data_IF_059493949925
#
_entry.id   IF_059493949925
#
_cell.length_a   1.000
_cell.length_b   1.000
_cell.length_c   1.000
_cell.angle_alpha   90.00
_cell.angle_beta   90.00
_cell.angle_gamma   90.00
#
_symmetry.space_group_name_H-M   'P 1'
#
loop_
_entity.id
_entity.type
_entity.pdbx_description
1 polymer ?
#
# COMPACT_ATOMS: atom_id res chain seq x y z
N UNK A 1 -14.49 31.38 10.78
CA UNK A 1 -15.05 30.26 10.14
C UNK A 1 -15.71 29.09 10.87
N UNK A 2 -15.58 29.09 12.20
CA UNK A 2 -16.12 27.81 12.75
C UNK A 2 -17.51 27.91 13.27
N UNK A 3 -18.07 28.85 13.37
CA UNK A 3 -19.74 29.11 13.47
C UNK A 3 -20.42 28.58 12.15
N UNK A 4 -19.64 28.91 10.63
CA UNK A 4 -20.61 28.45 10.00
C UNK A 4 -20.20 26.60 9.21
N UNK A 5 -19.42 26.21 9.66
CA UNK A 5 -19.41 24.77 10.16
C UNK A 5 -20.33 23.79 11.05
N UNK A 6 -20.62 24.34 12.55
CA UNK A 6 -21.56 24.25 13.17
C UNK A 6 -22.69 24.33 13.00
N UNK A 7 -23.23 24.71 11.71
CA UNK A 7 -24.81 25.05 10.92
C UNK A 7 -24.61 24.11 9.89
N UNK A 8 -24.20 23.34 8.90
CA UNK A 8 -24.17 22.32 8.78
C UNK A 8 -25.01 21.39 8.97
N UNK A 9 -25.73 20.67 8.14
CA UNK A 9 -26.47 19.29 8.55
C UNK A 9 -25.27 18.23 8.59
N UNK A 10 -25.62 17.28 9.26
CA UNK A 10 -24.83 15.89 9.54
C UNK A 10 -25.06 15.54 8.66
N UNK A 11 -23.75 14.48 7.81
CA UNK A 11 -23.69 13.58 6.45
C UNK A 11 -25.18 12.73 7.00
N UNK A 12 -25.41 12.15 5.74
CA UNK A 12 -26.76 10.50 6.31
C UNK A 12 -25.52 9.78 6.84
N UNK A 13 -26.80 9.02 7.56
CA UNK A 13 -25.97 8.20 8.36
C UNK A 13 -26.95 6.67 7.82
N UNK A 14 -26.38 5.65 7.57
CA UNK A 14 -26.17 4.39 7.47
C UNK A 14 -27.39 3.85 8.61
N UNK A 15 -28.69 2.83 8.01
CA UNK A 15 -29.21 1.97 8.75
C UNK A 15 -28.63 1.42 9.77
N UNK A 16 -28.22 0.84 10.46
CA UNK A 16 -27.43 -0.27 11.43
C UNK A 16 -27.90 -0.63 12.51
N UNK A 17 -27.47 -2.25 13.09
CA UNK A 17 -28.13 -2.48 14.40
C UNK A 17 -27.57 -2.07 15.25
N UNK A 18 -28.00 -1.50 16.04
CA UNK A 18 -27.91 -1.12 17.75
C UNK A 18 -26.14 -2.08 18.08
N UNK A 19 -25.17 -1.20 19.08
CA UNK A 19 -23.85 -2.24 19.30
C UNK A 19 -22.89 -2.30 18.52
N UNK A 20 -23.76 -3.26 17.97
CA UNK A 20 -22.77 -4.01 16.39
C UNK A 20 -21.98 -2.78 15.20
N UNK A 21 -23.69 -2.17 14.96
CA UNK A 21 -23.14 -1.22 13.77
C UNK A 21 -22.89 -2.29 12.85
N UNK A 22 -22.16 -1.64 11.69
CA UNK A 22 -22.21 -1.87 10.21
C UNK A 22 -20.90 -3.48 10.61
N UNK A 23 -20.58 -3.36 11.61
CA UNK A 23 -18.88 -4.56 11.87
C UNK A 23 -19.53 -5.81 10.87
N UNK A 24 -21.03 -6.26 10.63
CA UNK A 24 -21.15 -7.87 10.47
C UNK A 24 -21.31 -7.36 9.06
N UNK A 25 -22.06 -6.08 8.66
CA UNK A 25 -22.17 -6.31 6.83
C UNK A 25 -20.40 -6.44 6.50
N UNK A 26 -19.73 -5.20 6.84
CA UNK A 26 -18.53 -5.02 6.42
C UNK A 26 -17.91 -6.58 6.52
N UNK A 27 -17.61 -7.40 7.58
CA UNK A 27 -17.05 -8.51 7.47
C UNK A 27 -17.76 -9.75 6.98
N UNK A 28 -19.10 -9.33 6.16
CA UNK A 28 -19.63 -10.46 5.42
C UNK A 28 -18.84 -10.45 3.71
N UNK A 29 -18.96 -9.22 3.50
CA UNK A 29 -18.75 -8.57 2.46
C UNK A 29 -18.54 -6.63 2.00
N UNK A 30 -17.10 -6.52 2.17
CA UNK A 30 -16.90 -5.27 1.97
C UNK A 30 -16.91 -4.40 1.35
N UNK A 31 -17.24 -5.50 -0.43
CA UNK A 31 -17.37 -3.87 -1.40
C UNK A 31 -19.20 -4.06 -1.47
N UNK A 32 -19.82 -5.31 -1.18
CA UNK A 32 -21.40 -4.73 -1.16
C UNK A 32 -21.65 -3.51 -0.31
N UNK A 33 -21.00 -4.05 1.19
CA UNK A 33 -20.98 -3.11 2.35
C UNK A 33 -20.51 -1.33 1.72
N UNK A 34 -19.53 -1.51 0.98
CA UNK A 34 -19.58 -0.20 0.48
C UNK A 34 -20.29 0.55 -0.86
N UNK A 35 -20.61 -0.43 -2.01
CA UNK A 35 -21.68 -0.07 -2.31
C UNK A 35 -22.81 0.25 -1.93
N UNK A 36 -23.27 -0.34 -0.65
CA UNK A 36 -24.61 0.19 0.16
C UNK A 36 -24.54 1.69 0.81
N UNK A 37 -22.77 2.03 1.38
CA UNK A 37 -22.94 3.06 1.80
C UNK A 37 -23.32 4.41 0.77
N UNK A 38 -22.75 4.12 -0.41
CA UNK A 38 -22.97 4.90 -1.83
C UNK A 38 -24.18 5.60 -1.98
N UNK A 39 -25.40 4.28 -1.85
CA UNK A 39 -26.97 4.87 -2.03
C UNK A 39 -27.32 5.43 -0.90
N UNK A 40 -26.84 5.95 0.34
CA UNK A 40 -26.86 6.99 1.07
C UNK A 40 -26.43 8.67 0.54
N UNK A 41 -25.08 8.57 0.07
CA UNK A 41 -24.33 9.79 -0.78
C UNK A 41 -22.93 9.46 -0.59
N UNK A 42 -22.41 10.89 -0.73
CA UNK A 42 -20.71 10.61 -1.35
C UNK A 42 -20.01 10.93 0.15
N UNK A 43 -21.14 11.39 1.24
CA UNK A 43 -20.20 11.45 2.61
C UNK A 43 -21.19 11.09 3.49
N UNK A 44 -20.62 9.49 4.13
CA UNK A 44 -21.87 8.80 4.76
C UNK A 44 -21.17 8.23 6.13
N UNK A 45 -22.19 9.13 7.13
CA UNK A 45 -21.90 7.92 8.38
C UNK A 45 -21.96 7.03 9.04
N UNK A 46 -21.43 6.03 9.74
CA UNK A 46 -21.87 4.96 10.16
C UNK A 46 -20.91 4.59 11.39
N UNK A 47 -21.76 3.29 11.91
CA UNK A 47 -20.27 2.98 13.17
C UNK A 47 -19.92 2.00 13.36
N UNK A 48 -19.19 0.98 13.82
CA UNK A 48 -18.34 -0.05 13.54
C UNK A 48 -18.37 -0.13 14.96
N UNK A 49 -18.66 -1.25 15.57
CA UNK A 49 -18.89 -1.41 16.98
C UNK A 49 -18.76 -0.18 17.80
N UNK A 50 -18.13 0.70 18.30
CA UNK A 50 -18.05 1.66 19.44
C UNK A 50 -17.52 2.53 18.82
N UNK A 51 -16.66 2.77 17.24
CA UNK A 51 -16.36 3.98 16.59
C UNK A 51 -17.64 4.19 15.67
N UNK A 52 -17.66 5.92 16.19
CA UNK A 52 -18.69 6.52 15.12
C UNK A 52 -17.40 6.78 13.35
N UNK A 53 -18.01 6.31 12.43
CA UNK A 53 -16.94 6.34 11.46
C UNK A 53 -17.65 7.55 10.29
N UNK A 54 -17.02 7.44 9.33
CA UNK A 54 -17.67 8.25 8.15
C UNK A 54 -16.58 7.60 7.26
N UNK A 55 -17.17 7.16 5.87
CA UNK A 55 -16.89 7.49 4.40
C UNK A 55 -16.94 8.70 3.58
N UNK A 56 -15.77 8.63 3.03
CA UNK A 56 -15.71 9.69 1.37
C UNK A 56 -15.41 9.17 0.15
N UNK A 57 -16.54 9.25 -0.53
CA UNK A 57 -16.66 8.67 -1.67
C UNK A 57 -16.42 9.47 -3.21
N UNK A 58 -16.92 10.35 -3.19
CA UNK A 58 -16.59 11.62 -4.46
C UNK A 58 -15.45 12.22 -4.09
N UNK A 59 -14.42 12.02 -5.80
CA UNK A 59 -12.99 12.60 -5.74
C UNK A 59 -13.01 14.42 -5.12
N UNK A 60 -13.81 15.01 -5.34
CA UNK A 60 -13.69 16.47 -4.90
C UNK A 60 -13.55 16.42 -3.14
N UNK A 61 -14.28 15.57 -2.65
CA UNK A 61 -14.15 15.43 -1.28
C UNK A 61 -12.90 14.72 -0.83
N UNK A 62 -13.11 13.81 -1.50
CA UNK A 62 -11.45 12.97 -1.12
C UNK A 62 -10.14 14.24 -1.03
N UNK A 63 -10.18 15.01 -2.01
CA UNK A 63 -9.37 15.69 -2.33
C UNK A 63 -9.63 17.02 -1.33
N UNK A 64 -10.65 17.23 -0.86
CA UNK A 64 -11.04 18.12 0.47
C UNK A 64 -10.12 17.84 2.04
N UNK A 65 -10.23 16.35 1.90
CA UNK A 65 -9.86 15.48 3.20
C UNK A 65 -8.03 15.43 2.80
N UNK A 66 -7.70 14.98 1.82
CA UNK A 66 -6.53 14.79 1.56
C UNK A 66 -5.47 15.98 1.14
N UNK A 67 -6.36 16.85 0.83
CA UNK A 67 -5.37 18.30 0.60
C UNK A 67 -5.80 20.11 1.82
N UNK A 68 -6.79 19.83 0.72
CA UNK A 68 -7.57 21.53 1.59
C UNK A 68 -7.10 21.32 3.09
N UNK A 69 -8.02 20.63 3.42
CA UNK A 69 -8.44 20.75 4.89
C UNK A 69 -7.30 19.36 5.42
N UNK A 70 -6.65 19.01 5.21
CA UNK A 70 -5.28 17.99 5.72
C UNK A 70 -5.09 18.93 7.05
N UNK A 71 -4.96 19.42 7.39
CA UNK A 71 -4.89 20.47 8.84
C UNK A 71 -5.58 19.81 9.99
N UNK A 72 -7.31 19.88 9.20
CA UNK A 72 -8.47 19.49 9.99
C UNK A 72 -8.42 17.61 10.24
N UNK A 73 -7.10 17.19 10.28
CA UNK A 73 -7.07 15.88 10.17
C UNK A 73 -6.16 15.60 10.33
N UNK A 74 -6.01 13.99 11.10
CA UNK A 74 -4.69 13.46 11.91
C UNK A 74 -5.40 11.93 11.79
N UNK A 75 -3.54 10.74 11.79
CA UNK A 75 -3.84 9.94 12.06
C UNK A 75 -5.04 9.59 13.06
N UNK A 76 -5.85 8.39 12.85
CA UNK A 76 -6.84 7.65 13.99
C UNK A 76 -5.92 7.07 15.22
N UNK A 77 -6.20 7.39 16.21
CA UNK A 77 -5.57 7.43 17.61
C UNK A 77 -5.09 5.91 17.93
N UNK A 78 -6.80 4.95 17.33
CA UNK A 78 -6.50 3.59 17.48
C UNK A 78 -5.69 3.35 16.32
N UNK A 79 -4.84 3.37 15.73
CA UNK A 79 -3.87 3.11 14.65
C UNK A 79 -2.76 3.34 15.54
N UNK A 80 -2.54 4.77 15.92
CA UNK A 80 -1.29 4.97 16.53
C UNK A 80 -1.06 4.03 17.62
N UNK A 81 -2.14 3.65 18.48
CA UNK A 81 -1.61 2.83 19.36
C UNK A 81 -1.04 1.40 19.45
N UNK A 82 -1.12 1.47 17.94
CA UNK A 82 -0.32 -0.27 17.35
C UNK A 82 1.18 0.19 17.93
N UNK A 83 1.62 -0.34 19.16
CA UNK A 83 3.01 0.00 19.71
C UNK A 83 4.26 -0.01 18.54
N UNK A 84 4.28 -1.08 17.67
CA UNK A 84 5.05 -1.36 16.96
C UNK A 84 5.63 0.02 16.04
N UNK A 85 4.50 0.22 15.01
CA UNK A 85 4.82 1.37 14.19
C UNK A 85 5.00 2.91 15.14
N UNK A 86 4.40 2.71 15.81
CA UNK A 86 3.93 4.55 16.29
C UNK A 86 4.64 5.97 16.40
N UNK A 87 5.87 5.69 16.40
CA UNK A 87 7.34 6.28 15.95
C UNK A 87 8.00 6.57 14.49
N UNK A 88 7.35 5.78 13.57
CA UNK A 88 7.21 5.71 12.48
C UNK A 88 6.67 6.69 11.85
N UNK A 89 7.03 7.34 10.45
CA UNK A 89 6.58 8.15 9.03
C UNK A 89 4.60 7.42 9.37
N UNK A 90 4.91 6.99 8.83
CA UNK A 90 3.06 5.96 8.78
C UNK A 90 2.26 6.30 9.77
N UNK A 91 2.53 6.58 11.13
CA UNK A 91 1.47 6.53 11.89
C UNK A 91 1.76 7.89 13.06
N UNK A 92 3.53 8.70 12.41
CA UNK A 92 3.34 10.13 13.55
C UNK A 92 2.81 11.14 12.67
N UNK A 93 1.97 11.71 13.35
CA UNK A 93 1.31 13.05 13.11
C UNK A 93 1.99 14.43 13.54
N UNK A 94 1.29 15.72 12.82
CA UNK A 94 1.85 16.98 13.37
C UNK A 94 3.51 17.54 12.89
N UNK A 95 4.13 18.00 13.71
CA UNK A 95 5.51 18.85 13.70
C UNK A 95 6.60 17.09 13.91
N UNK A 96 6.17 16.55 14.59
CA UNK A 96 7.34 15.19 14.26
C UNK A 96 6.60 14.60 12.59
N UNK A 97 5.72 14.37 12.14
CA UNK A 97 5.90 13.37 11.12
C UNK A 97 6.38 14.51 9.57
N UNK A 98 6.51 16.00 10.01
CA UNK A 98 7.00 16.82 9.48
C UNK A 98 8.44 16.78 9.14
N UNK A 99 8.65 16.78 10.05
CA UNK A 99 10.82 16.80 10.35
C UNK A 99 11.02 15.40 10.07
N UNK A 100 10.11 14.24 10.10
CA UNK A 100 10.79 12.84 9.98
C UNK A 100 10.55 13.01 8.28
N UNK A 101 8.97 13.64 7.91
CA UNK A 101 9.11 13.71 6.53
C UNK A 101 10.46 14.50 5.74
N UNK A 102 11.01 15.45 6.12
CA UNK A 102 11.96 16.30 5.44
C UNK A 102 12.83 15.46 5.66
N UNK A 103 13.20 14.74 6.78
CA UNK A 103 14.23 13.89 7.06
C UNK A 103 14.45 12.69 5.52
N UNK A 104 13.65 12.22 5.61
CA UNK A 104 13.49 11.16 4.87
C UNK A 104 13.11 10.90 2.71
N UNK A 105 12.76 12.15 2.96
CA UNK A 105 12.31 12.79 1.40
C UNK A 105 13.57 12.64 0.83
N UNK A 106 14.71 12.91 0.90
CA UNK A 106 15.69 12.88 0.29
C UNK A 106 16.10 11.74 -0.44
N UNK A 107 15.95 10.04 0.27
CA UNK A 107 15.95 9.04 -0.26
C UNK A 107 15.63 8.81 -1.56
N UNK A 108 13.99 9.49 -1.96
CA UNK A 108 12.90 9.19 -2.55
C UNK A 108 13.37 9.91 -3.20
N UNK A 109 14.14 11.20 -3.66
CA UNK A 109 14.09 12.13 -4.99
C UNK A 109 14.29 11.17 -6.31
N UNK A 110 14.05 11.53 -7.62
CA UNK A 110 14.37 11.16 -8.88
C UNK A 110 15.94 10.73 -9.01
N UNK A 111 16.53 11.52 -8.69
CA UNK A 111 17.77 11.08 -8.65
C UNK A 111 18.52 10.13 -8.32
N UNK A 112 18.00 10.20 -6.51
CA UNK A 112 18.53 8.85 -5.75
C UNK A 112 17.87 7.67 -6.38
N UNK A 113 16.35 7.56 -6.67
CA UNK A 113 15.88 6.40 -6.75
C UNK A 113 16.56 5.83 -8.14
N UNK A 114 16.70 6.83 -9.14
CA UNK A 114 17.50 5.94 -10.16
C UNK A 114 18.31 5.26 -9.84
N UNK A 115 19.45 5.59 -8.95
CA UNK A 115 20.91 4.62 -8.91
C UNK A 115 20.34 2.96 -8.55
N UNK A 116 18.86 3.14 -8.20
CA UNK A 116 18.73 1.80 -7.51
C UNK A 116 18.09 0.79 -9.12
N UNK A 117 17.84 1.40 -9.67
CA UNK A 117 17.22 0.61 -11.27
C UNK A 117 18.19 -0.82 -11.52
N UNK A 118 19.27 -0.51 -11.60
CA UNK A 118 20.50 -1.71 -11.95
C UNK A 118 19.91 -2.58 -10.85
N UNK A 119 20.22 -2.61 -9.56
CA UNK A 119 20.02 -3.67 -8.36
C UNK A 119 18.37 -4.07 -8.91
N UNK A 120 17.18 -3.60 -8.97
CA UNK A 120 16.16 -3.95 -9.25
C UNK A 120 16.06 -4.77 -10.15
N UNK A 121 16.56 -4.68 -11.36
CA UNK A 121 16.56 -5.72 -12.53
C UNK A 121 17.17 -6.27 -12.20
N UNK A 122 18.75 -6.68 -11.60
CA UNK A 122 19.41 -8.07 -12.15
C UNK A 122 18.61 -9.01 -10.83
N UNK A 123 18.02 -8.33 -9.45
CA UNK A 123 17.84 -8.79 -8.93
C UNK A 123 15.76 -9.71 -9.40
N UNK A 124 15.24 -9.03 -9.63
CA UNK A 124 13.89 -9.99 -11.20
C UNK A 124 14.30 -10.49 -11.90
N UNK A 125 15.79 -10.34 -12.34
CA UNK A 125 16.25 -11.96 -13.45
C UNK A 125 16.83 -12.74 -12.94
N UNK A 126 17.79 -12.96 -11.18
CA UNK A 126 17.83 -13.61 -10.53
C UNK A 126 16.99 -14.24 -9.98
N UNK A 127 15.72 -13.87 -9.59
CA UNK A 127 14.12 -14.09 -9.16
C UNK A 127 13.48 -15.19 -10.38
N UNK A 128 13.59 -14.62 -11.45
CA UNK A 128 13.08 -15.08 -12.95
C UNK A 128 13.44 -16.50 -13.14
N UNK A 129 15.13 -16.43 -12.64
CA UNK A 129 15.86 -17.86 -13.18
C UNK A 129 15.65 -18.84 -11.80
N UNK A 130 15.25 -18.32 -10.77
CA UNK A 130 15.00 -19.26 -9.86
C UNK A 130 13.78 -19.49 -9.57
N UNK A 131 12.44 -18.96 -10.00
CA UNK A 131 11.23 -19.58 -10.36
C UNK A 131 11.08 -20.37 -11.13
N UNK A 132 11.66 -20.02 -12.36
CA UNK A 132 11.80 -20.96 -13.40
C UNK A 132 12.13 -22.54 -13.06
N UNK A 133 13.21 -22.71 -12.13
CA UNK A 133 14.09 -23.83 -11.52
C UNK A 133 12.96 -24.54 -10.46
N UNK A 134 12.03 -23.57 -10.30
CA UNK A 134 11.75 -24.41 -8.83
C UNK A 134 10.16 -25.05 -9.33
N UNK A 135 9.67 -24.33 -10.36
CA UNK A 135 8.47 -24.90 -10.94
C UNK A 135 7.02 -24.27 -10.53
N UNK A 136 5.99 -25.30 -9.69
CA UNK A 136 4.99 -24.30 -9.56
C UNK A 136 5.42 -23.60 -7.63
N UNK A 137 5.11 -22.27 -7.94
CA UNK A 137 5.14 -21.52 -6.32
C UNK A 137 3.71 -20.45 -5.90
N UNK A 138 3.97 -20.40 -4.70
CA UNK A 138 3.02 -19.22 -4.10
C UNK A 138 3.47 -18.07 -5.05
N UNK A 139 2.40 -17.46 -5.66
CA UNK A 139 2.93 -16.20 -6.32
C UNK A 139 3.58 -15.01 -5.18
N UNK A 140 2.69 -14.93 -3.89
CA UNK A 140 2.56 -13.85 -3.07
C UNK A 140 3.79 -14.10 -2.58
N UNK A 141 4.12 -15.16 -2.40
CA UNK A 141 6.11 -15.35 -1.34
C UNK A 141 6.32 -15.23 -2.10
N UNK A 142 6.62 -15.78 -3.66
CA UNK A 142 7.41 -15.34 -4.15
C UNK A 142 7.91 -14.01 -4.72
N UNK A 143 6.67 -13.16 -5.29
CA UNK A 143 7.05 -11.70 -5.26
C UNK A 143 7.67 -10.70 -3.86
N UNK A 144 6.81 -11.41 -2.78
CA UNK A 144 7.46 -10.99 -1.43
C UNK A 144 9.00 -11.16 -0.66
N UNK A 145 9.24 -12.53 -1.36
CA UNK A 145 10.85 -12.36 -1.09
C UNK A 145 11.75 -11.16 -2.29
N UNK A 146 11.22 -11.48 -3.57
CA UNK A 146 12.05 -10.69 -4.59
C UNK A 146 11.83 -8.83 -3.94
N UNK A 147 10.51 -8.70 -3.76
CA UNK A 147 10.39 -7.11 -3.17
C UNK A 147 11.35 -6.66 -1.81
N UNK A 148 11.29 -8.05 -0.90
CA UNK A 148 12.01 -7.51 0.60
C UNK A 148 13.35 -7.65 0.04
N UNK A 149 14.30 -8.22 -0.77
CA UNK A 149 15.96 -8.00 -1.37
C UNK A 149 15.82 -7.10 -1.86
N UNK A 150 15.12 -6.60 -2.98
CA UNK A 150 15.29 -5.17 -3.47
C UNK A 150 15.26 -3.96 -2.25
N UNK A 151 13.81 -4.17 -1.31
CA UNK A 151 14.26 -3.14 -0.40
C UNK A 151 15.07 -2.80 0.62
N UNK A 152 15.90 -4.43 0.96
CA UNK A 152 17.22 -4.17 1.70
C UNK A 152 18.65 -3.81 1.43
N UNK A 153 18.70 -4.24 -0.21
CA UNK A 153 19.75 -3.70 -0.83
C UNK A 153 19.42 -2.96 -0.77
N UNK A 154 18.60 -1.60 -1.48
CA UNK A 154 18.84 -0.65 -2.23
C UNK A 154 18.26 0.80 -1.13
N UNK A 155 17.72 0.69 0.28
CA UNK A 155 17.11 1.19 1.10
C UNK A 155 18.10 0.97 2.28
N UNK A 156 18.26 -0.26 2.61
CA UNK A 156 19.06 -0.38 3.82
C UNK A 156 20.33 -1.02 4.16
N UNK A 157 20.40 -1.15 2.93
CA UNK A 157 21.75 -1.52 1.87
C UNK A 157 22.46 -3.02 2.59
N UNK A 158 21.28 -3.77 3.12
CA UNK A 158 21.75 -5.14 4.02
C UNK A 158 20.91 -6.05 2.94
N UNK A 159 21.43 -7.48 3.13
CA UNK A 159 21.03 -8.75 2.33
C UNK A 159 19.92 -9.24 3.82
N UNK A 160 19.03 -9.37 3.44
CA UNK A 160 17.71 -10.03 3.95
C UNK A 160 16.72 -11.18 3.97
N UNK A 161 18.31 -12.17 3.46
CA UNK A 161 17.75 -13.11 3.30
C UNK A 161 17.27 -14.00 4.63
N UNK A 162 18.48 -14.15 5.53
CA UNK A 162 18.44 -14.40 6.37
C UNK A 162 17.19 -13.90 7.45
N UNK A 163 16.79 -12.74 7.19
CA UNK A 163 15.41 -11.96 8.19
C UNK A 163 14.09 -12.16 7.39
N UNK A 164 14.34 -12.74 6.41
CA UNK A 164 12.66 -12.35 5.54
C UNK A 164 11.74 -13.62 6.21
N UNK A 165 11.80 -14.22 7.01
CA UNK A 165 11.16 -15.42 7.45
C UNK A 165 10.45 -14.26 8.37
N UNK A 166 11.58 -13.44 9.69
CA UNK A 166 10.87 -12.94 10.29
C UNK A 166 9.91 -11.57 9.89
N UNK A 167 10.89 -10.92 9.38
CA UNK A 167 9.74 -10.24 8.31
C UNK A 167 8.26 -9.60 7.95
N UNK A 168 8.20 -11.17 7.35
CA UNK A 168 7.38 -11.37 6.91
C UNK A 168 6.08 -12.18 7.97
N UNK A 169 6.29 -12.52 9.09
CA UNK A 169 6.28 -12.97 10.13
C UNK A 169 5.32 -12.06 10.83
N UNK A 170 5.97 -10.47 11.15
CA UNK A 170 5.97 -9.33 11.33
C UNK A 170 4.71 -8.46 10.79
N UNK A 171 5.14 -8.83 9.56
CA UNK A 171 3.97 -8.33 8.60
C UNK A 171 2.60 -8.58 8.70
N UNK A 172 2.79 -10.15 8.30
CA UNK A 172 1.35 -11.06 8.66
C UNK A 172 0.50 -10.56 9.62
N UNK A 173 1.62 -10.70 10.99
CA UNK A 173 0.87 -10.43 12.28
C UNK A 173 0.25 -9.19 12.62
N UNK A 174 1.09 -7.99 11.81
CA UNK A 174 0.42 -6.41 11.68
C UNK A 174 -1.07 -6.77 10.61
N UNK A 175 -1.34 -7.19 9.65
CA UNK A 175 -2.17 -7.54 8.89
C UNK A 175 -3.23 -8.28 9.64
N UNK A 176 -3.04 -9.42 10.56
CA UNK A 176 -4.09 -10.03 10.82
C UNK A 176 -4.82 -9.19 11.48
N UNK A 177 -3.74 -8.55 12.87
CA UNK A 177 -4.77 -7.50 13.45
C UNK A 177 -5.26 -6.30 13.18
N UNK A 178 -4.82 -5.92 12.28
CA UNK A 178 -5.41 -4.48 11.44
C UNK A 178 -6.59 -5.10 10.42
N UNK A 179 -6.75 -6.32 9.80
CA UNK A 179 -7.57 -7.29 8.73
C UNK A 179 -8.81 -7.76 9.83
N UNK A 180 -8.37 -8.30 10.92
CA UNK A 180 -9.31 -9.44 11.97
C UNK A 180 -10.56 -8.09 12.19
N UNK A 181 -11.76 -8.29 12.12
CA UNK A 181 -12.80 -8.05 13.22
C UNK A 181 -12.49 -7.15 14.00
N UNK A 182 -13.19 -5.74 13.37
CA UNK A 182 -13.26 -4.51 14.04
C UNK A 182 -13.35 -4.77 16.24
N UNK A 183 -14.01 -5.75 16.26
CA UNK A 183 -13.97 -6.44 17.37
C UNK A 183 -12.57 -6.90 18.28
N UNK A 184 -11.89 -7.61 17.68
CA UNK A 184 -10.48 -7.75 17.94
C UNK A 184 -9.64 -6.59 18.28
N UNK A 185 -9.32 -5.94 17.57
CA UNK A 185 -8.95 -4.49 17.05
C UNK A 185 -8.79 -3.94 18.81
N UNK A 186 -9.94 -3.90 19.17
CA UNK A 186 -10.57 -3.01 20.63
C UNK A 186 -9.87 -4.21 22.00
N UNK A 187 -9.37 -5.35 21.59
CA UNK A 187 -9.04 -5.83 22.62
C UNK A 187 -7.55 -5.49 23.23
N UNK A 188 -7.26 -5.21 24.38
CA UNK A 188 -5.85 -4.65 24.59
C UNK A 188 -4.83 -5.29 24.59
N UNK A 189 -3.60 -5.18 23.75
CA UNK A 189 -2.29 -6.09 23.28
C UNK A 189 -2.06 -7.06 24.80
N UNK A 190 -2.16 -6.36 25.66
CA UNK A 190 -1.67 -6.72 27.16
C UNK A 190 -2.65 -8.36 27.50
N UNK A 191 -3.87 -8.46 26.83
CA UNK A 191 -4.64 -9.52 27.12
C UNK A 191 -3.90 -10.48 26.42
N UNK A 192 -4.22 -11.75 27.30
CA UNK A 192 -3.52 -13.09 26.58
C UNK A 192 -4.32 -14.00 25.81
N UNK A 193 -4.96 -13.22 24.63
CA UNK A 193 -5.87 -14.00 24.01
C UNK A 193 -4.97 -15.01 22.58
N UNK A 194 -4.97 -15.94 22.29
CA UNK A 194 -4.56 -16.72 20.77
C UNK A 194 -3.68 -15.44 19.52
N UNK A 195 -4.90 -14.38 19.89
CA UNK A 195 -4.71 -13.33 18.44
C UNK A 195 -3.35 -12.84 19.03
N UNK A 196 -3.57 -12.35 20.35
CA UNK A 196 -2.45 -11.05 20.65
C UNK A 196 -1.03 -12.01 20.90
N UNK A 197 -0.96 -13.32 21.32
CA UNK A 197 0.25 -14.19 21.48
C UNK A 197 0.75 -14.02 20.06
N UNK A 198 0.27 -14.86 18.99
CA UNK A 198 0.68 -14.23 18.23
C UNK A 198 1.36 -13.07 17.38
N UNK A 199 0.21 -12.11 17.64
CA UNK A 199 0.57 -10.91 17.17
C UNK A 199 2.15 -10.42 17.81
N UNK A 200 2.31 -10.66 18.75
CA UNK A 200 3.05 -10.38 20.26
C UNK A 200 4.64 -11.15 19.09
N UNK A 201 4.44 -12.21 18.86
CA UNK A 201 5.42 -13.05 18.51
C UNK A 201 5.99 -13.00 17.41
N UNK A 202 5.32 -12.62 16.19
CA UNK A 202 5.69 -11.69 14.70
C UNK A 202 6.26 -10.62 15.15
N UNK A 203 5.79 -9.50 15.64
CA UNK A 203 6.23 -8.23 16.24
C UNK A 203 7.67 -8.65 16.80
N UNK A 204 7.78 -9.50 18.18
CA UNK A 204 9.20 -9.32 18.61
C UNK A 204 10.29 -10.01 17.79
N UNK A 205 9.86 -11.39 16.94
CA UNK A 205 10.63 -11.92 15.71
C UNK A 205 10.71 -10.84 14.62
N UNK A 206 10.29 -9.24 14.26
CA UNK A 206 10.50 -8.10 12.97
C UNK A 206 11.58 -7.49 13.94
N UNK A 207 11.48 -7.46 15.35
CA UNK A 207 12.37 -6.79 16.02
C UNK A 207 13.24 -7.19 16.02
N UNK A 208 13.75 -8.23 16.52
CA UNK A 208 14.64 -8.85 16.98
C UNK A 208 15.91 -8.93 15.37
N UNK A 209 14.76 -9.13 14.14
CA UNK A 209 15.59 -9.02 13.22
C UNK A 209 15.97 -7.67 12.57
N UNK A 210 15.26 -6.41 12.98
CA UNK A 210 15.75 -5.40 13.24
C UNK A 210 16.83 -4.76 13.88
N UNK A 211 16.98 -5.08 14.94
CA UNK A 211 17.93 -5.00 15.53
C UNK A 211 19.66 -6.10 15.18
N UNK A 212 19.14 -7.16 14.59
CA UNK A 212 20.33 -8.37 14.03
C UNK A 212 20.91 -7.12 12.64
N UNK A 213 19.59 -6.41 11.95
CA UNK A 213 20.44 -5.47 10.66
C UNK A 213 20.96 -4.57 10.86
N UNK A 214 20.82 -3.93 12.03
CA UNK A 214 21.40 -2.35 12.28
C UNK A 214 22.69 -2.81 13.10
N UNK A 215 22.61 -4.42 13.91
CA UNK A 215 24.25 -4.30 14.34
C UNK A 215 25.04 -5.33 13.42
N UNK A 216 24.73 -6.07 12.40
CA UNK A 216 25.54 -6.19 11.60
C UNK A 216 26.12 -5.18 10.36
N UNK A 217 25.60 -3.88 10.82
CA UNK A 217 26.04 -2.52 9.90
C UNK A 217 27.35 -2.03 10.55
N UNK A 218 28.75 -2.02 9.17
CA UNK A 218 29.53 -1.76 9.94
C UNK A 218 29.87 0.09 9.73
N UNK A 219 28.83 0.43 9.85
CA UNK A 219 28.66 2.00 9.82
C UNK A 219 29.30 2.70 8.37
N UNK A 220 28.70 3.93 8.20
CA UNK A 220 28.80 4.83 6.80
C UNK A 220 28.36 4.08 5.56
N UNK A 221 27.45 4.96 5.02
CA UNK A 221 26.85 4.39 3.43
C UNK A 221 25.77 5.45 3.38
N UNK A 222 25.37 5.59 1.72
CA UNK A 222 24.65 6.55 1.50
C UNK A 222 22.93 5.71 1.60
N UNK A 223 22.84 4.84 2.35
CA UNK A 223 21.23 4.37 2.69
C UNK A 223 20.29 4.52 3.80
N UNK A 224 19.57 4.51 3.65
CA UNK A 224 18.24 4.88 4.61
C UNK A 224 18.66 4.34 5.85
N UNK A 225 19.53 3.48 6.14
CA UNK A 225 19.93 3.27 7.86
C UNK A 225 21.07 3.93 8.24
N UNK A 226 22.08 4.20 7.36
CA UNK A 226 23.54 4.93 7.35
C UNK A 226 22.68 6.78 7.90
N UNK A 227 21.54 7.16 6.53
CA UNK A 227 20.81 8.32 7.17
C UNK A 227 20.48 8.35 8.04
N UNK A 228 19.59 7.69 8.89
CA UNK A 228 18.83 7.43 10.11
C UNK A 228 19.54 7.22 11.26
N UNK A 229 20.93 6.87 11.25
CA UNK A 229 21.86 6.73 12.00
C UNK A 229 22.48 8.20 12.66
N UNK A 230 23.14 8.76 11.20
CA UNK A 230 23.73 9.97 11.39
C UNK A 230 22.78 10.91 11.44
N UNK A 231 21.07 10.97 11.31
CA UNK A 231 20.29 11.99 11.63
C UNK A 231 20.25 13.04 12.85
N UNK A 232 20.43 14.18 12.46
CA UNK A 232 20.17 15.36 13.14
C UNK A 232 18.42 16.04 12.70
N UNK A 233 17.86 16.11 13.21
CA UNK A 233 16.91 17.43 13.23
C UNK A 233 17.14 18.63 13.40
N UNK A 234 16.37 19.84 12.94
CA UNK A 234 16.58 21.02 12.63
C UNK A 234 16.75 21.56 14.15
N UNK A 235 16.25 20.62 15.27
CA UNK A 235 16.45 21.63 16.42
C UNK A 235 17.72 20.92 17.31
N UNK A 236 18.33 20.03 16.34
CA UNK A 236 19.17 19.70 17.39
C UNK A 236 19.25 18.40 17.63
N UNK A 237 18.41 17.83 17.59
CA UNK A 237 18.00 16.05 18.11
C UNK A 237 18.47 15.30 17.70
N UNK A 238 18.58 14.28 17.93
CA UNK A 238 19.11 12.67 16.85
C UNK A 238 17.61 12.09 17.42
N UNK A 239 17.17 11.47 15.86
CA UNK A 239 16.10 10.09 16.48
C UNK A 239 16.54 9.32 17.45
N UNK A 240 15.74 9.19 18.03
CA UNK A 240 15.81 7.75 19.17
C UNK A 240 15.89 6.64 18.26
N UNK A 241 16.38 5.26 19.33
CA UNK A 241 16.99 4.31 18.99
C UNK A 241 15.60 3.36 18.75
N UNK A 242 14.81 3.58 19.15
CA UNK A 242 13.11 3.39 19.59
C UNK A 242 12.26 3.85 18.03
N UNK A 243 12.82 4.98 17.83
CA UNK A 243 12.15 6.09 16.42
C UNK A 243 13.32 5.19 15.43
N UNK A 244 14.15 4.84 15.42
CA UNK A 244 15.27 4.39 14.04
C UNK A 244 14.57 2.89 13.52
N UNK A 245 14.17 2.16 15.07
CA UNK A 245 13.60 0.94 14.60
C UNK A 245 12.01 1.01 14.09
N UNK A 246 11.16 2.01 14.37
CA UNK A 246 9.88 2.20 14.04
C UNK A 246 10.10 2.61 12.78
N UNK A 247 10.85 3.40 12.18
CA UNK A 247 11.27 3.88 10.79
C UNK A 247 11.62 2.32 9.96
N UNK A 248 12.27 1.81 10.24
CA UNK A 248 12.89 0.91 9.36
C UNK A 248 11.57 -0.11 9.43
N UNK A 249 11.09 -0.63 10.37
CA UNK A 249 10.12 -1.32 10.36
C UNK A 249 9.22 -1.07 9.55
N UNK A 250 8.81 0.16 9.30
CA UNK A 250 7.72 0.94 8.78
C UNK A 250 8.32 0.61 7.23
N UNK A 251 9.39 0.60 6.92
CA UNK A 251 9.66 1.04 5.72
C UNK A 251 9.88 -0.35 5.00
N UNK A 252 10.00 -1.43 5.99
CA UNK A 252 10.23 -3.21 5.71
C UNK A 252 8.64 -3.21 5.42
N UNK A 253 7.87 -2.54 6.51
CA UNK A 253 6.53 -3.09 6.53
C UNK A 253 5.82 -2.62 5.04
N UNK A 254 5.97 -1.51 4.85
CA UNK A 254 5.20 -0.62 3.84
C UNK A 254 5.44 -0.57 2.09
N UNK A 255 6.84 -1.09 2.48
CA UNK A 255 7.91 -1.16 1.13
C UNK A 255 7.64 -2.18 0.52
N UNK A 256 7.84 -3.79 0.94
CA UNK A 256 8.13 -4.95 0.62
C UNK A 256 6.52 -5.44 0.09
N UNK A 257 5.83 -5.33 0.92
CA UNK A 257 3.80 -5.99 1.00
C UNK A 257 3.31 -5.17 -0.16
N UNK A 258 3.78 -4.05 -0.55
CA UNK A 258 2.54 -3.44 -1.50
C UNK A 258 2.79 -3.80 -2.94
N UNK A 259 4.32 -3.45 -3.25
CA UNK A 259 4.94 -3.93 -4.30
C UNK A 259 4.66 -5.41 -5.05
N UNK A 260 5.04 -6.03 -3.80
CA UNK A 260 4.90 -7.80 -3.74
C UNK A 260 2.95 -8.16 -4.19
N UNK A 261 2.26 -6.89 -3.47
CA UNK A 261 0.72 -7.45 -4.07
C UNK A 261 0.43 -7.19 -5.11
N UNK A 262 0.68 -6.05 -5.58
CA UNK A 262 0.69 -5.45 -6.97
C UNK A 262 0.90 -6.43 -7.97
N UNK A 263 2.62 -6.96 -8.05
CA UNK A 263 3.02 -7.89 -8.48
C UNK A 263 2.06 -9.34 -8.75
N UNK A 264 2.19 -9.74 -7.23
CA UNK A 264 1.03 -10.97 -7.58
C UNK A 264 -0.15 -10.74 -8.34
N UNK A 265 -0.96 -9.52 -8.43
CA UNK A 265 -2.15 -9.53 -8.87
C UNK A 265 -2.06 -9.11 -10.39
N UNK A 266 -1.21 -8.36 -10.48
CA UNK A 266 -0.23 -8.47 -12.13
C UNK A 266 -0.26 -9.92 -12.70
N UNK A 267 0.45 -10.88 -11.94
CA UNK A 267 0.84 -12.05 -12.56
C UNK A 267 -0.57 -13.03 -12.20
N UNK A 268 -1.33 -12.75 -11.88
CA UNK A 268 -2.18 -13.14 -11.55
C UNK A 268 -3.55 -12.56 -12.87
N UNK A 269 -3.73 -11.59 -13.17
CA UNK A 269 -4.38 -11.11 -14.48
C UNK A 269 -3.68 -11.70 -15.95
N UNK A 270 -2.03 -11.25 -15.81
CA UNK A 270 -1.68 -12.38 -17.17
C UNK A 270 -1.77 -13.77 -17.39
N UNK A 271 -1.88 -14.31 -16.39
CA UNK A 271 -2.46 -16.08 -16.05
C UNK A 271 -3.88 -16.24 -17.23
N UNK A 272 -4.67 -15.09 -16.57
CA UNK A 272 -5.88 -15.25 -17.35
C UNK A 272 -6.53 -14.28 -18.58
N UNK A 273 -5.44 -13.67 -18.99
CA UNK A 273 -5.66 -12.66 -19.98
C UNK A 273 -3.88 -12.89 -20.91
N UNK A 274 -4.30 -14.17 -21.86
CA UNK A 274 -3.29 -14.00 -23.02
C UNK A 274 -3.22 -12.83 -23.30
N UNK A 275 -4.16 -11.96 -24.23
CA UNK A 275 -4.07 -11.06 -24.93
C UNK A 275 -3.19 -9.60 -24.51
N UNK A 276 -3.36 -9.61 -22.85
CA UNK A 276 -2.48 -8.67 -22.68
C UNK A 276 -0.93 -9.11 -22.28
N UNK A 277 -1.11 -10.19 -21.96
CA UNK A 277 0.33 -11.08 -22.19
C UNK A 277 1.14 -11.30 -23.04
N UNK A 278 0.55 -11.09 -23.94
CA UNK A 278 1.02 -11.34 -25.78
C UNK A 278 1.42 -9.79 -25.90
N UNK A 279 0.86 -8.41 -25.90
CA UNK A 279 1.03 -7.52 -26.06
C UNK A 279 2.24 -7.23 -25.19
N UNK A 280 2.48 -7.31 -23.83
CA UNK A 280 3.36 -6.60 -22.99
C UNK A 280 4.51 -7.74 -23.47
N UNK A 281 4.40 -8.68 -23.71
CA UNK A 281 5.22 -9.68 -24.41
C UNK A 281 6.33 -8.95 -25.72
N UNK A 282 4.88 -8.69 -26.53
CA UNK A 282 5.78 -8.04 -27.51
C UNK A 282 5.90 -6.57 -27.75
N UNK A 283 6.07 -5.79 -26.62
CA UNK A 283 6.82 -4.61 -25.91
C UNK A 283 8.19 -5.14 -25.83
N UNK A 284 8.30 -5.66 -24.56
CA UNK A 284 9.27 -6.19 -23.49
C UNK A 284 10.03 -6.85 -25.10
N UNK A 285 10.00 -7.74 -25.80
CA UNK A 285 10.67 -8.36 -27.03
C UNK A 285 11.48 -7.12 -27.67
N UNK A 286 11.32 -6.21 -27.86
CA UNK A 286 11.31 -4.79 -29.12
C UNK A 286 11.92 -4.03 -28.13
N UNK A 287 11.95 -3.72 -26.57
CA UNK A 287 12.24 -2.63 -25.76
C UNK A 287 13.43 -3.30 -25.18
N UNK A 288 13.81 -4.26 -24.82
CA UNK A 288 14.65 -5.06 -23.47
C UNK A 288 15.34 -5.85 -24.48
N UNK A 289 16.89 -5.29 -24.82
CA UNK A 289 17.68 -6.22 -25.86
C UNK A 289 18.49 -7.20 -24.38
N UNK A 290 18.80 -6.69 -23.14
CA UNK A 290 19.60 -7.26 -22.11
C UNK A 290 18.57 -8.29 -21.56
N UNK A 291 19.58 -8.83 -20.63
CA UNK A 291 19.02 -9.99 -19.85
C UNK A 291 18.10 -9.54 -19.01
N UNK A 292 17.82 -8.05 -18.81
CA UNK A 292 16.76 -8.05 -17.66
C UNK A 292 16.52 -5.96 -18.29
N UNK A 293 15.57 -5.56 -18.14
CA UNK A 293 15.20 -4.39 -18.18
C UNK A 293 15.93 -3.29 -17.25
N UNK A 294 16.16 -2.05 -17.84
CA UNK A 294 17.12 -0.76 -17.03
C UNK A 294 15.96 0.59 -17.39
N UNK A 295 16.73 1.13 -16.52
CA UNK A 295 16.27 2.38 -16.21
C UNK A 295 15.98 3.12 -17.85
N UNK A 296 17.17 2.99 -18.81
CA UNK A 296 16.84 3.64 -20.02
C UNK A 296 15.88 2.77 -21.24
N UNK A 297 15.38 1.51 -20.40
CA UNK A 297 14.21 1.24 -21.61
C UNK A 297 12.86 2.01 -20.81
N UNK A 298 12.92 2.94 -19.77
CA UNK A 298 11.65 2.58 -19.00
C UNK A 298 10.72 3.83 -20.35
N UNK A 299 11.11 4.83 -21.23
CA UNK A 299 10.35 5.66 -21.86
C UNK A 299 9.91 4.88 -23.03
N UNK A 300 10.41 3.60 -23.28
CA UNK A 300 9.46 2.98 -24.31
C UNK A 300 8.80 1.57 -23.92
N UNK A 301 8.46 1.40 -22.45
CA UNK A 301 8.06 0.80 -21.73
C UNK A 301 6.51 1.09 -21.42
N UNK A 302 5.80 1.37 -22.91
CA UNK A 302 4.44 2.54 -22.05
C UNK A 302 3.41 1.37 -21.89
N UNK A 303 3.23 0.19 -22.47
CA UNK A 303 2.30 -0.49 -22.22
C UNK A 303 2.73 -1.92 -21.07
N UNK A 304 4.17 -1.50 -20.56
CA UNK A 304 4.39 -2.18 -19.07
C UNK A 304 3.96 -1.04 -17.83
N UNK A 305 3.92 0.10 -18.28
CA UNK A 305 3.63 1.09 -17.55
C UNK A 305 1.81 1.31 -17.24
N UNK A 306 1.21 0.92 -18.55
CA UNK A 306 -0.56 1.00 -18.30
C UNK A 306 -0.34 -0.39 -17.72
N UNK A 307 -0.39 -1.37 -18.18
CA UNK A 307 -0.39 -2.98 -16.82
C UNK A 307 -0.02 -2.52 -15.45
N UNK A 308 0.78 -1.70 -15.25
CA UNK A 308 0.77 -1.40 -14.17
C UNK A 308 -0.01 -0.37 -13.13
N UNK A 309 -0.02 0.46 -13.83
CA UNK A 309 -1.76 1.50 -13.39
C UNK A 309 -3.05 0.61 -12.92
N UNK A 310 -3.35 -0.20 -14.07
CA UNK A 310 -4.39 -1.26 -14.32
C UNK A 310 -4.56 -1.52 -13.48
N UNK A 311 -3.66 -2.96 -13.02
CA UNK A 311 -3.18 -3.20 -11.57
C UNK A 311 -3.48 -2.44 -10.36
N UNK A 312 -2.91 -1.44 -10.22
CA UNK A 312 -2.85 -0.47 -8.73
C UNK A 312 -4.50 0.24 -9.31
N UNK A 313 -4.87 0.35 -9.77
CA UNK A 313 -6.90 0.55 -9.74
C UNK A 313 -7.63 -0.36 -9.37
N UNK A 314 -7.69 -1.64 -9.71
CA UNK A 314 -8.04 -2.51 -9.76
C UNK A 314 -7.58 -3.23 -8.59
N UNK A 315 -6.89 -3.25 -8.21
CA UNK A 315 -5.80 -3.86 -6.82
C UNK A 315 -5.01 -2.87 -6.05
N UNK A 316 -5.77 -2.04 -5.93
CA UNK A 316 -4.77 -0.76 -5.18
C UNK A 316 -4.64 -1.41 -3.45
N UNK A 317 -2.85 -1.84 -3.55
CA UNK A 317 -2.32 -2.34 -2.53
C UNK A 317 -3.03 -1.97 -0.97
N UNK A 318 -2.91 -0.33 -0.56
CA UNK A 318 -3.35 -0.26 0.25
C UNK A 318 -4.77 0.09 -0.18
N UNK A 319 -6.04 -0.88 0.33
CA UNK A 319 -7.20 -0.84 -0.01
C UNK A 319 -7.75 0.73 0.35
N UNK A 320 -7.64 1.24 1.91
CA UNK A 320 -8.35 2.40 1.72
C UNK A 320 -7.04 3.51 2.74
N UNK A 321 -7.24 4.56 3.28
CA UNK A 321 -6.70 6.01 3.82
C UNK A 321 -7.53 5.53 4.58
N UNK A 322 -6.73 6.24 5.81
CA UNK A 322 -7.61 6.31 7.42
C UNK A 322 -7.30 7.50 7.70
N UNK A 323 -8.56 8.46 8.35
CA UNK A 323 -8.16 9.97 9.08
C UNK A 323 -9.24 9.88 10.49
N UNK A 324 -8.75 10.56 11.50
CA UNK A 324 -9.81 10.84 12.09
C UNK A 324 -9.81 12.73 12.04
N UNK A 325 -11.00 13.23 12.56
CA UNK A 325 -11.16 14.25 12.63
C UNK A 325 -10.65 15.35 13.95
N UNK A 326 -9.78 16.77 13.64
CA UNK A 326 -9.16 17.12 15.15
C UNK A 326 -10.53 17.64 15.73
N UNK A 327 -10.98 18.31 15.08
CA UNK A 327 -12.42 19.46 15.28
C UNK A 327 -13.25 18.99 14.56
N UNK A 328 -14.99 19.62 14.34
CA UNK A 328 -15.83 19.51 13.60
C UNK A 328 -15.59 20.04 11.95
N UNK A 329 -15.74 19.53 10.96
CA UNK A 329 -15.31 19.56 9.51
C UNK A 329 -16.35 19.17 8.82
N UNK A 330 -16.29 20.62 7.81
CA UNK A 330 -17.79 20.36 6.79
C UNK A 330 -16.76 19.89 5.43
N UNK A 331 -17.62 18.65 5.23
CA UNK A 331 -17.05 18.10 3.66
C UNK A 331 -18.12 17.70 2.69
N UNK A 332 -17.79 17.58 1.56
CA UNK A 332 -19.53 17.33 0.47
C UNK A 332 -20.70 18.22 1.32
N UNK A 333 -20.51 19.42 1.91
CA UNK A 333 -21.39 20.01 2.11
C UNK A 333 -22.15 19.86 3.95
N UNK A 334 -21.67 18.70 4.27
CA UNK A 334 -22.44 18.48 5.45
C UNK A 334 -21.00 18.13 6.74
N UNK A 335 -21.65 18.13 8.08
CA UNK A 335 -20.76 18.61 9.41
C UNK A 335 -20.29 17.13 9.61
N UNK A 336 -18.57 16.55 9.52
CA UNK A 336 -18.64 15.32 10.28
C UNK A 336 -17.91 16.00 11.30
N UNK A 337 -18.38 15.56 13.09
CA UNK A 337 -18.06 15.68 14.48
C UNK A 337 -16.61 15.44 14.35
N UNK A 338 -15.74 16.22 15.27
CA UNK A 338 -14.64 15.88 16.08
C UNK A 338 -14.39 14.72 16.22
N UNK A 339 -13.52 13.95 16.29
CA UNK A 339 -13.11 12.20 16.62
C UNK A 339 -13.79 11.27 15.86
N UNK A 340 -14.31 11.96 14.69
CA UNK A 340 -15.17 10.58 13.83
C UNK A 340 -14.11 10.52 12.75
N UNK A 341 -13.59 9.10 12.86
CA UNK A 341 -13.25 8.09 12.41
C UNK A 341 -13.39 8.28 10.60
N UNK A 342 -12.86 8.57 9.70
CA UNK A 342 -13.04 8.76 8.37
C UNK A 342 -12.31 7.91 7.29
N UNK A 343 -12.85 7.21 6.51
CA UNK A 343 -12.21 6.16 5.91
C UNK A 343 -12.37 6.86 4.47
N UNK A 344 -11.35 6.33 3.48
CA UNK A 344 -11.52 7.12 1.71
C UNK A 344 -10.93 5.37 1.09
N UNK A 345 -12.09 4.94 0.90
CA UNK A 345 -11.57 3.37 0.27
C UNK A 345 -11.37 3.89 -1.25
N UNK A 346 -9.82 3.78 -1.04
CA UNK A 346 -9.78 3.41 -2.86
C UNK A 346 -10.09 2.27 -3.86
N UNK A 347 -9.97 1.33 -2.93
CA UNK A 347 -10.27 0.18 -3.52
C UNK A 347 -11.94 0.37 -4.10
N UNK A 348 -12.71 1.17 -3.53
CA UNK A 348 -14.00 1.28 -3.95
C UNK A 348 -13.98 2.27 -5.42
N UNK A 349 -13.41 3.75 -5.14
CA UNK A 349 -13.40 5.25 -5.53
C UNK A 349 -13.05 4.52 -7.03
N UNK A 350 -12.26 4.07 -7.20
CA UNK A 350 -11.06 3.07 -7.85
C UNK A 350 -12.12 2.20 -9.39
N UNK A 351 -12.95 1.41 -8.39
CA UNK A 351 -14.20 1.06 -9.46
C UNK A 351 -15.84 1.41 -9.43
N UNK A 352 -15.83 2.89 -9.25
CA UNK A 352 -17.14 3.08 -8.86
C UNK A 352 -17.01 3.77 -10.93
N UNK A 353 -18.74 3.24 -11.05
CA UNK A 353 -18.90 3.19 -12.76
C UNK A 353 -19.32 4.81 -12.97
N UNK A 354 -19.29 6.03 -11.98
CA UNK A 354 -19.49 7.43 -12.27
C UNK A 354 -18.23 7.68 -12.83
N UNK A 355 -17.13 7.12 -12.44
CA UNK A 355 -16.00 7.15 -13.70
C UNK A 355 -15.25 6.73 -13.68
N UNK A 356 -15.70 5.31 -13.93
CA UNK A 356 -15.05 4.08 -15.11
C UNK A 356 -15.77 3.05 -15.92
N UNK A 357 -15.43 3.03 -16.61
CA UNK A 357 -16.34 2.20 -17.48
C UNK A 357 -15.95 0.73 -17.71
N UNK A 358 -16.46 -0.14 -17.08
CA UNK A 358 -16.33 -1.51 -17.15
C UNK A 358 -15.72 -1.91 -16.05
N UNK A 359 -15.29 -1.23 -15.04
CA UNK A 359 -14.63 -1.12 -13.65
C UNK A 359 -13.88 -2.20 -13.36
N UNK A 360 -14.94 -3.17 -13.37
CA UNK A 360 -14.49 -5.15 -13.28
C UNK A 360 -13.44 -5.54 -14.34
N UNK A 361 -13.77 -5.28 -15.64
CA UNK A 361 -12.86 -5.48 -16.63
C UNK A 361 -11.12 -4.54 -16.22
N UNK A 362 -10.59 -5.53 -16.34
CA UNK A 362 -8.51 -5.57 -16.48
C UNK A 362 -8.26 -5.39 -17.39
N UNK A 363 -7.96 -3.89 -17.90
CA UNK A 363 -7.76 -3.60 -19.32
C UNK A 363 -6.96 -2.74 -19.24
N UNK A 364 -6.04 -2.56 -19.69
CA UNK A 364 -4.45 -1.34 -19.90
C UNK A 364 -4.71 -0.35 -20.78
N UNK A 365 -5.75 -0.86 -21.99
CA UNK A 365 -5.84 -0.06 -22.61
C UNK A 365 -6.44 1.48 -22.82
N UNK A 366 -7.23 1.35 -21.54
CA UNK A 366 -7.70 2.70 -21.17
C UNK A 366 -6.47 3.77 -20.47
N UNK A 367 -5.44 3.31 -20.49
CA UNK A 367 -4.06 4.54 -20.07
C UNK A 367 -3.78 4.36 -21.26
N UNK A 368 -3.90 4.07 -22.57
CA UNK A 368 -3.37 4.73 -23.66
C UNK A 368 -3.41 5.93 -23.55
N UNK A 369 -1.94 6.63 -23.96
CA UNK A 369 -1.69 8.32 -24.12
C UNK A 369 -2.12 9.35 -23.19
N UNK A 370 -2.34 8.38 -21.90
CA UNK A 370 -3.26 8.98 -21.05
C UNK A 370 -1.77 9.31 -19.61
N UNK A 371 -0.85 10.79 -19.51
CA UNK A 371 0.11 11.05 -18.44
C UNK A 371 -0.79 10.66 -16.91
N UNK A 372 -1.83 11.31 -16.38
CA UNK A 372 -2.70 10.99 -15.24
C UNK A 372 -3.35 9.93 -15.26
N UNK A 373 -4.94 10.76 -15.43
CA UNK A 373 -6.41 9.70 -15.17
C UNK A 373 -6.44 10.28 -16.75
N UNK A 374 -7.29 9.27 -17.05
CA UNK A 374 -7.88 8.91 -18.49
C UNK A 374 -9.40 9.85 -18.59
N UNK A 375 -9.39 10.37 -19.44
CA UNK A 375 -10.65 11.80 -20.42
C UNK A 375 -10.72 12.71 -19.37
N UNK A 376 -12.10 12.86 -19.03
CA UNK A 376 -12.28 14.38 -18.20
C UNK A 376 -12.73 13.68 -16.77
N UNK A 377 -12.00 12.56 -16.11
CA UNK A 377 -12.35 12.39 -14.54
C UNK A 377 -11.38 13.11 -13.38
N UNK A 378 -12.23 13.23 -12.64
CA UNK A 378 -11.87 13.92 -11.98
C UNK A 378 -10.39 13.61 -10.98
N UNK A 379 -9.30 14.13 -11.05
CA UNK A 379 -8.01 14.01 -10.32
C UNK A 379 -7.69 12.45 -8.99
N UNK A 380 -9.13 12.77 -8.30
CA UNK A 380 -9.12 11.68 -6.93
C UNK A 380 -10.00 10.48 -7.51
N UNK A 381 -10.20 10.35 -8.67
CA UNK A 381 -10.84 9.00 -9.29
C UNK A 381 -9.49 7.42 -9.24
N UNK A 382 -8.75 8.34 -9.29
CA UNK A 382 -6.98 7.20 -9.25
C UNK A 382 -6.30 7.85 -8.53
N UNK A 383 -6.01 7.14 -7.27
CA UNK A 383 -5.13 7.80 -6.31
C UNK A 383 -4.34 6.45 -5.50
N UNK A 384 -3.86 6.11 -6.18
CA UNK A 384 -3.05 4.38 -5.46
C UNK A 384 -2.12 4.59 -4.19
N UNK A 385 -1.48 5.85 -4.67
CA UNK A 385 -0.37 6.16 -3.97
C UNK A 385 -1.02 7.21 -2.48
N UNK A 386 -2.17 7.60 -2.88
CA UNK A 386 -3.11 8.42 -1.81
C UNK A 386 -2.97 10.02 -2.11
N UNK A 387 -2.83 10.80 -1.93
CA UNK A 387 -2.71 12.12 -2.12
C UNK A 387 -2.61 13.50 -0.72
N UNK A 388 -2.21 14.59 -1.42
CA UNK A 388 -1.87 15.58 -0.65
C UNK A 388 -0.73 15.58 -0.11
N UNK A 389 -0.35 16.14 1.35
CA UNK A 389 1.25 16.24 2.01
C UNK A 389 1.71 14.92 2.41
N UNK A 390 0.55 13.82 2.81
CA UNK A 390 0.89 12.41 3.18
C UNK A 390 0.76 11.49 2.22
N UNK A 391 0.97 12.14 0.82
CA UNK A 391 1.32 10.94 -0.79
C UNK A 391 2.19 9.72 -0.22
N UNK A 392 2.14 8.75 -0.92
CA UNK A 392 3.12 7.82 -0.29
C UNK A 392 4.92 8.33 -0.89
N UNK A 393 5.69 8.39 -0.09
CA UNK A 393 6.77 8.89 0.23
C UNK A 393 7.81 7.54 -0.87
N UNK A 394 7.69 6.74 -1.46
CA UNK A 394 7.92 5.54 -2.18
C UNK A 394 7.42 5.32 -3.31
N UNK A 395 6.36 6.28 -3.82
CA UNK A 395 5.33 6.59 -5.20
C UNK A 395 6.97 6.34 -6.11
N UNK A 396 7.73 6.71 -6.21
CA UNK A 396 8.37 7.15 -7.44
C UNK A 396 9.35 6.08 -7.30
N UNK A 397 9.97 5.08 -6.19
CA UNK A 397 10.53 3.83 -5.96
C UNK A 397 9.71 2.36 -6.01
N UNK A 398 8.63 2.79 -5.66
CA UNK A 398 7.73 1.41 -6.58
C UNK A 398 6.69 1.46 -7.58
N UNK A 399 7.35 2.88 -8.57
CA UNK A 399 6.71 2.75 -9.80
C UNK A 399 7.90 2.03 -10.44
N UNK A 400 8.93 2.73 -10.32
CA UNK A 400 10.50 2.26 -10.91
C UNK A 400 10.93 0.46 -10.85
N UNK A 401 10.33 0.16 -9.21
CA UNK A 401 10.27 -1.53 -9.07
C UNK A 401 9.26 -2.30 -10.10
N UNK A 402 8.25 -1.84 -9.58
CA UNK A 402 7.21 -2.31 -10.61
C UNK A 402 7.14 -2.54 -12.17
N UNK A 403 7.54 -1.74 -12.71
CA UNK A 403 7.75 -1.72 -13.95
C UNK A 403 9.14 -2.33 -14.76
N UNK A 404 10.35 -2.49 -13.81
CA UNK A 404 11.20 -2.93 -14.07
C UNK A 404 11.31 -4.58 -13.95
N UNK A 405 11.00 -4.80 -12.72
CA UNK A 405 10.24 -5.75 -12.60
C UNK A 405 9.45 -7.17 -13.30
N UNK A 406 8.08 -6.26 -13.88
CA UNK A 406 7.57 -6.83 -14.72
C UNK A 406 7.96 -7.11 -16.29
N UNK A 407 8.42 -5.62 -16.68
CA UNK A 407 9.59 -5.81 -18.15
C UNK A 407 10.30 -7.35 -18.06
N UNK A 408 11.20 -7.23 -16.95
CA UNK A 408 12.31 -8.52 -16.69
C UNK A 408 11.61 -9.71 -16.79
N UNK A 409 10.64 -10.00 -15.61
CA UNK A 409 9.79 -10.98 -15.69
C UNK A 409 9.33 -11.71 -17.03
N UNK A 410 8.60 -10.94 -17.74
CA UNK A 410 7.54 -10.96 -18.95
C UNK A 410 9.03 -11.64 -20.07
N UNK A 411 9.93 -11.13 -20.04
CA UNK A 411 11.18 -11.46 -21.01
C UNK A 411 11.55 -13.03 -20.37
N UNK A 412 11.51 -13.34 -19.00
CA UNK A 412 12.31 -14.44 -18.69
C UNK A 412 11.63 -15.76 -18.59
N UNK A 413 10.01 -15.43 -18.11
CA UNK A 413 9.04 -16.32 -18.17
C UNK A 413 7.26 -16.02 -18.73
N UNK A 414 6.66 -17.14 -18.86
CA UNK A 414 5.26 -16.75 -18.97
C UNK A 414 4.53 -17.75 -17.95
N UNK A 415 3.58 -16.56 -17.30
CA UNK A 415 2.45 -17.03 -15.83
C UNK A 415 1.45 -18.28 -16.02
N UNK A 416 1.68 -19.15 -15.80
CA UNK A 416 0.42 -20.17 -15.98
C UNK A 416 -0.12 -20.83 -14.77
N UNK A 417 -1.71 -20.23 -14.37
CA UNK A 417 -2.24 -20.52 -13.28
C UNK A 417 -3.77 -21.26 -13.57
N UNK A 418 -4.38 -22.17 -12.57
CA UNK A 418 -5.69 -22.51 -13.77
C UNK A 418 -6.86 -22.05 -12.70
N UNK A 419 -6.44 -20.45 -11.76
CA UNK A 419 -7.40 -20.06 -10.71
C UNK A 419 -8.17 -18.86 -11.53
N UNK A 420 -9.47 -19.18 -11.68
CA UNK A 420 -10.53 -18.50 -12.57
C UNK A 420 -10.67 -17.14 -11.45
N UNK A 421 -11.32 -17.38 -9.67
CA UNK A 421 -11.48 -16.67 -9.28
C UNK A 421 -10.57 -16.62 -7.72
N UNK A 422 -9.69 -16.19 -6.68
CA UNK A 422 -9.02 -16.25 -5.83
C UNK A 422 -9.91 -15.47 -5.14
N UNK A 423 -10.97 -14.79 -4.92
CA UNK A 423 -11.28 -13.81 -4.01
C UNK A 423 -10.91 -13.00 -3.81
N UNK A 424 -10.87 -11.97 -2.52
CA UNK A 424 -10.46 -11.14 -1.93
C UNK A 424 -10.42 -11.03 -0.50
N UNK A 425 -9.68 -10.89 0.59
CA UNK A 425 -9.06 -10.32 1.88
C UNK A 425 -8.91 -9.22 1.73
N UNK A 426 -9.99 -7.99 2.11
CA UNK A 426 -10.06 -6.72 2.04
C UNK A 426 -9.81 -6.47 4.08
N UNK A 427 -8.19 -5.70 4.47
CA UNK A 427 -7.90 -5.17 5.21
C UNK A 427 -7.52 -3.67 4.97
N UNK A 428 -6.31 -3.30 5.55
CA UNK A 428 -5.74 -2.05 5.29
C UNK A 428 -5.30 -2.26 3.54
N UNK A 429 -4.51 -3.84 3.68
CA UNK A 429 -3.87 -4.39 1.91
C UNK A 429 -4.75 -4.88 1.59
N UNK A 430 -4.55 -4.45 0.56
CA UNK A 430 -5.47 -5.58 -0.35
C UNK A 430 -5.39 -6.91 -0.88
N UNK A 431 -5.60 -8.25 -0.18
CA UNK A 431 -5.06 -9.62 -0.76
C UNK A 431 -5.57 -10.29 -1.48
N UNK A 432 -5.18 -11.59 -2.32
CA UNK A 432 -6.22 -12.46 -2.73
C UNK A 432 -6.71 -13.50 -1.29
N UNK A 433 -7.83 -13.80 -1.80
CA UNK A 433 -8.48 -14.46 -0.48
C UNK A 433 -8.00 -16.07 -0.73
N UNK A 434 -7.12 -16.36 -1.60
CA UNK A 434 -6.86 -17.87 -1.48
C UNK A 434 -5.32 -17.86 -2.60
N UNK A 435 -4.25 -18.29 -1.95
CA UNK A 435 -3.23 -18.46 -2.23
C UNK A 435 -3.17 -18.84 -3.65
N UNK A 436 -2.33 -17.88 -4.59
CA UNK A 436 -1.90 -18.41 -6.29
C UNK A 436 -1.01 -19.05 -6.43
N UNK A 437 -1.73 -19.93 -6.72
CA UNK A 437 -0.03 -21.03 -7.49
C UNK A 437 -0.18 -21.09 -9.15
N UNK A 438 1.18 -20.89 -9.01
CA UNK A 438 1.63 -20.25 -10.82
C UNK A 438 2.78 -21.24 -11.09
N UNK A 439 2.86 -21.42 -12.27
CA UNK A 439 3.99 -22.17 -12.54
C UNK A 439 4.61 -21.17 -13.72
N UNK A 440 6.36 -21.04 -13.41
CA UNK A 440 6.95 -19.75 -14.34
C UNK A 440 7.14 -20.48 -15.31
N UNK A 441 6.69 -20.58 -17.27
CA UNK A 441 7.50 -21.17 -17.58
C UNK A 441 8.82 -21.26 -18.50
N UNK A 442 9.86 -21.30 -18.51
CA UNK A 442 10.54 -20.97 -19.23
C UNK A 442 10.60 -19.73 -20.66
N UNK A 443 10.75 -18.58 -20.92
CA UNK A 443 10.85 -18.65 -22.53
C UNK A 443 11.95 -18.56 -23.17
#
# INVERSE_FOLDING_TARGET
MSESRARRPLAPRRDEPPVIGSAVAFGRDPFAFYEDLAAYGDVVRFSMANYDMATVLHPACIEQVLVDDFGSFRKPKSMVDMSVLSEGLLLTDGERWRAQRTLLQPMFYRERVATYAETMGEYAARAADEWVRQGELDVKEAMSTYTLRVLGTTLLGVDTDEHQAAVRAGAEAIRERTSENPVTVQIPEWVPTPANRRFRRGVDAFRDAIDDLVDERDGGGDDLLSLLLDAEYEDGTAPSESEVRSQLMTFLFAGHETSALALTWIAYELGRKPAVADALRAEVDTVVDGEHATLADLPDLTYTEQVVREALRRYPPAAAMFRETREDVAVGGYRIPEGTFVTVPQFHVHRDERWWDDPGTFDPDRWAGVEDVPGDRPDYSYFPFGGGPRHCIGMRFALLELQLALATFVKRFAVRHDHDDVGVDLGATFHPGSPIRARFEPR
#
